data_IF_405211447236
#
_entry.id   IF_405211447236
#
_cell.length_a   1.000
_cell.length_b   1.000
_cell.length_c   1.000
_cell.angle_alpha   90.00
_cell.angle_beta   90.00
_cell.angle_gamma   90.00
#
_symmetry.space_group_name_H-M   'P 1'
#
loop_
_entity.id
_entity.type
_entity.pdbx_description
1 polymer ?
#
# COMPACT_ATOMS: atom_id res chain seq x y z
N UNK A 1 -36.51 18.36 2.49
CA UNK A 1 -35.68 19.20 3.03
C UNK A 1 -34.44 18.99 3.89
N UNK A 2 -34.58 18.89 4.65
CA UNK A 2 -34.19 18.58 6.22
C UNK A 2 -32.78 17.55 6.39
N UNK A 3 -33.27 16.45 5.31
CA UNK A 3 -32.57 14.96 5.14
C UNK A 3 -31.46 15.45 4.41
N UNK A 4 -31.82 16.49 3.33
CA UNK A 4 -30.37 16.45 2.64
C UNK A 4 -29.28 17.57 2.89
N UNK A 5 -29.17 18.32 3.70
CA UNK A 5 -28.79 19.21 4.86
C UNK A 5 -27.76 18.22 5.84
N UNK A 6 -28.58 17.44 6.60
CA UNK A 6 -28.06 15.81 7.60
C UNK A 6 -27.15 14.97 6.47
N UNK A 7 -27.02 14.69 5.51
CA UNK A 7 -26.65 13.77 4.36
C UNK A 7 -24.78 14.86 3.82
N UNK A 8 -25.04 15.77 3.51
CA UNK A 8 -24.19 17.17 2.60
C UNK A 8 -23.41 17.48 4.17
N UNK A 9 -23.43 17.75 5.48
CA UNK A 9 -23.24 17.83 6.94
C UNK A 9 -22.37 16.76 7.05
N UNK A 10 -22.70 15.32 6.92
CA UNK A 10 -22.38 14.42 7.41
C UNK A 10 -20.81 13.84 6.27
N UNK A 11 -21.37 14.36 4.71
CA UNK A 11 -19.93 14.36 3.55
C UNK A 11 -18.98 15.16 4.41
N UNK A 12 -19.17 16.47 4.66
CA UNK A 12 -18.38 17.40 5.01
C UNK A 12 -17.57 16.96 5.87
N UNK A 13 -18.04 16.46 7.13
CA UNK A 13 -17.07 15.47 8.08
C UNK A 13 -16.61 14.58 8.01
N UNK A 14 -16.80 13.95 6.80
CA UNK A 14 -15.91 12.60 6.62
C UNK A 14 -14.93 13.15 5.62
N UNK A 15 -14.87 14.44 4.71
CA UNK A 15 -13.75 14.90 3.75
C UNK A 15 -12.79 15.71 4.95
N UNK A 16 -13.28 16.36 5.78
CA UNK A 16 -12.66 16.79 6.84
C UNK A 16 -11.75 15.69 7.77
N UNK A 17 -12.56 14.63 8.02
CA UNK A 17 -11.86 13.82 8.62
C UNK A 17 -10.43 13.22 7.69
N UNK A 18 -10.98 12.66 6.35
CA UNK A 18 -10.09 12.22 5.39
C UNK A 18 -8.61 13.40 5.36
N UNK A 19 -9.13 15.00 5.16
CA UNK A 19 -8.32 15.39 4.75
C UNK A 19 -6.97 16.08 6.31
N UNK A 20 -8.00 15.68 7.50
CA UNK A 20 -6.80 15.63 8.64
C UNK A 20 -5.82 14.25 8.97
N UNK A 21 -6.41 13.27 8.55
CA UNK A 21 -5.56 12.03 8.21
C UNK A 21 -4.38 12.34 7.19
N UNK A 22 -5.04 12.59 6.04
CA UNK A 22 -3.18 12.50 5.20
C UNK A 22 -2.25 13.97 5.86
N UNK A 23 -2.66 14.70 6.92
CA UNK A 23 -2.16 16.02 7.39
C UNK A 23 -1.14 15.52 8.53
N UNK A 24 -1.39 13.83 9.21
CA UNK A 24 -0.68 13.58 9.88
C UNK A 24 0.24 12.54 8.96
N UNK A 25 0.74 12.62 8.01
CA UNK A 25 1.73 11.67 7.39
C UNK A 25 2.65 12.63 7.08
N UNK A 26 3.46 13.53 7.75
CA UNK A 26 4.33 13.95 7.81
C UNK A 26 5.78 13.17 8.26
N UNK A 27 6.16 12.90 7.07
CA UNK A 27 7.10 11.63 7.19
C UNK A 27 7.74 11.29 6.14
N UNK A 28 8.73 12.06 5.18
CA UNK A 28 9.57 11.59 3.80
C UNK A 28 8.84 11.04 2.57
N UNK A 29 9.76 11.34 1.90
CA UNK A 29 9.66 11.28 -0.01
C UNK A 29 9.12 9.60 0.11
N UNK A 30 8.94 8.97 0.72
CA UNK A 30 8.76 7.19 1.06
C UNK A 30 7.05 6.47 1.15
N UNK A 31 6.35 7.48 0.99
CA UNK A 31 4.69 7.15 1.62
C UNK A 31 4.43 7.05 0.13
N UNK A 32 3.85 5.71 0.15
CA UNK A 32 3.32 4.79 -1.38
C UNK A 32 2.01 4.03 -0.85
N UNK A 33 0.96 3.88 -1.83
CA UNK A 33 -0.09 3.49 -1.59
C UNK A 33 -0.39 2.92 -2.87
N UNK A 34 -0.70 1.64 -2.99
CA UNK A 34 -1.39 0.23 -4.00
C UNK A 34 -2.70 0.05 -3.84
N UNK A 35 -3.61 0.55 -4.46
CA UNK A 35 -5.16 0.21 -4.43
C UNK A 35 -5.37 -0.71 -5.64
N UNK A 36 -4.21 -1.41 -6.09
CA UNK A 36 -4.43 -2.17 -7.28
C UNK A 36 -3.06 -2.76 -7.99
N UNK A 37 -2.57 -3.95 -8.44
CA UNK A 37 -0.99 -3.85 -8.93
C UNK A 37 -0.60 -3.38 -10.86
N UNK A 38 -2.02 -3.19 -11.11
CA UNK A 38 -2.03 -3.23 -13.06
C UNK A 38 -0.91 -1.73 -13.23
N UNK A 39 0.38 -1.69 -14.02
CA UNK A 39 0.92 -0.99 -14.24
C UNK A 39 1.84 -0.22 -13.55
N UNK A 40 2.21 -0.70 -12.03
CA UNK A 40 2.86 -0.14 -10.99
C UNK A 40 4.57 -0.94 -11.45
N UNK A 41 5.05 0.21 -10.85
CA UNK A 41 6.67 0.16 -11.20
C UNK A 41 7.18 -1.40 -10.21
N UNK A 42 6.73 -2.21 -9.83
CA UNK A 42 6.66 -2.72 -9.14
C UNK A 42 8.37 -4.13 -9.77
N UNK A 43 9.17 -4.20 -8.78
CA UNK A 43 10.47 -5.08 -9.19
C UNK A 43 9.99 -6.43 -8.75
N UNK A 44 9.70 -7.28 -9.97
CA UNK A 44 9.39 -8.89 -9.63
C UNK A 44 10.51 -9.63 -9.98
N UNK A 45 10.45 -10.96 -8.90
CA UNK A 45 11.15 -11.70 -9.48
C UNK A 45 10.49 -13.14 -9.05
N UNK A 46 10.93 -14.32 -9.77
CA UNK A 46 10.16 -15.91 -9.10
C UNK A 46 9.53 -16.24 -10.03
N UNK A 47 8.20 -16.32 -9.03
CA UNK A 47 6.83 -17.12 -9.89
C UNK A 47 5.70 -15.73 -9.59
N UNK A 48 6.40 -14.63 -9.27
CA UNK A 48 5.56 -13.57 -9.02
C UNK A 48 4.49 -13.13 -10.11
N UNK A 49 3.39 -13.02 -10.45
CA UNK A 49 2.59 -12.36 -11.78
C UNK A 49 1.91 -11.59 -10.97
N UNK A 50 1.37 -10.13 -11.84
CA UNK A 50 0.31 -9.82 -12.03
C UNK A 50 -0.95 -9.98 -12.59
N UNK A 51 -2.14 -10.20 -12.18
CA UNK A 51 -3.47 -11.14 -12.86
C UNK A 51 -3.61 -9.75 -13.75
N UNK A 52 -4.23 -9.66 -14.25
CA UNK A 52 -5.27 -9.14 -15.39
C UNK A 52 -5.93 -8.14 -14.51
N UNK A 53 -6.36 -8.51 -13.50
CA UNK A 53 -7.73 -7.57 -12.91
C UNK A 53 -6.63 -6.92 -11.93
N UNK A 54 -5.15 -6.83 -11.93
CA UNK A 54 -4.50 -6.20 -11.12
C UNK A 54 -4.00 -6.81 -9.38
N UNK A 55 -4.51 -8.09 -9.76
CA UNK A 55 -3.88 -8.71 -8.27
C UNK A 55 -2.30 -9.05 -8.37
N UNK A 56 -1.42 -9.02 -7.17
CA UNK A 56 -0.43 -9.53 -7.02
C UNK A 56 -0.04 -10.78 -6.84
N UNK A 57 0.02 -11.73 -7.65
CA UNK A 57 -0.07 -13.16 -7.00
C UNK A 57 1.55 -13.89 -6.97
N UNK A 58 2.39 -13.75 -5.80
CA UNK A 58 3.59 -14.61 -5.62
C UNK A 58 3.44 -15.95 -5.58
N UNK A 59 2.26 -16.93 -5.99
CA UNK A 59 2.69 -17.75 -6.36
C UNK A 59 1.45 -18.70 -7.00
N UNK A 60 1.58 -19.47 -8.05
CA UNK A 60 0.80 -20.20 -8.75
C UNK A 60 0.27 -21.83 -8.23
N UNK A 61 0.33 -22.20 -6.98
CA UNK A 61 0.13 -23.39 -6.48
C UNK A 61 1.08 -24.63 -6.82
N UNK A 62 2.26 -24.04 -7.54
CA UNK A 62 3.33 -25.23 -8.01
C UNK A 62 3.88 -25.63 -6.72
N UNK A 63 4.27 -26.78 -6.55
CA UNK A 63 5.34 -26.75 -5.49
C UNK A 63 6.70 -26.53 -5.29
N UNK A 64 7.66 -25.90 -4.61
CA UNK A 64 8.50 -25.60 -4.77
C UNK A 64 8.67 -24.08 -5.24
N UNK A 65 7.81 -23.32 -5.65
CA UNK A 65 8.05 -22.28 -6.19
C UNK A 65 8.17 -21.01 -5.34
N UNK A 66 8.69 -19.96 -5.42
CA UNK A 66 9.10 -18.88 -4.09
C UNK A 66 8.66 -17.08 -5.55
N UNK A 67 8.22 -16.49 -5.12
CA UNK A 67 8.21 -15.11 -5.83
C UNK A 67 7.78 -14.15 -5.05
N UNK A 68 8.41 -12.65 -5.28
CA UNK A 68 8.76 -11.55 -4.10
C UNK A 68 8.52 -10.46 -5.55
N UNK A 69 8.24 -9.67 -4.70
CA UNK A 69 7.55 -8.00 -5.65
C UNK A 69 8.37 -7.15 -4.72
N UNK A 70 8.97 -6.18 -4.70
CA UNK A 70 9.40 -5.35 -4.61
C UNK A 70 9.37 -3.55 -4.73
N UNK A 71 9.11 -2.47 -4.11
CA UNK A 71 8.55 -1.41 -4.54
C UNK A 71 10.38 -0.36 -4.89
N UNK A 72 9.95 0.31 -5.77
CA UNK A 72 11.38 0.08 -7.19
C UNK A 72 12.56 0.67 -6.10
N UNK A 73 12.30 1.68 -5.41
CA UNK A 73 13.16 3.07 -4.69
C UNK A 73 13.74 2.19 -3.12
N UNK A 74 14.48 1.75 -2.87
CA UNK A 74 15.16 1.18 -1.93
C UNK A 74 14.59 2.42 -0.55
N UNK A 75 14.01 1.70 0.69
CA UNK A 75 14.21 2.61 1.99
C UNK A 75 14.80 2.28 2.91
N UNK A 76 15.65 3.79 2.89
CA UNK A 76 16.38 3.89 4.24
C UNK A 76 16.18 4.03 5.77
N UNK A 77 16.32 2.83 6.13
CA UNK A 77 15.31 2.62 7.84
C UNK A 77 16.55 3.55 8.72
N UNK A 78 18.38 3.51 8.26
CA UNK A 78 19.11 3.77 9.49
C UNK A 78 19.80 5.00 8.58
N UNK A 79 20.68 6.09 9.02
CA UNK A 79 21.62 7.08 8.48
C UNK A 79 22.64 6.53 8.94
N UNK A 80 23.87 5.83 8.36
CA UNK A 80 25.20 5.78 9.15
C UNK A 80 25.92 7.80 9.05
N UNK A 81 26.67 7.97 10.23
CA UNK A 81 27.38 6.62 11.27
C UNK A 81 26.94 7.00 12.81
N UNK A 82 25.86 8.19 12.77
CA UNK A 82 24.79 8.97 13.87
C UNK A 82 23.53 8.65 13.90
N UNK A 83 23.05 7.91 12.64
CA UNK A 83 21.80 8.25 12.08
C UNK A 83 20.87 7.94 13.10
N UNK A 84 19.62 8.24 13.77
CA UNK A 84 17.98 8.09 13.91
C UNK A 84 17.89 7.32 13.59
N UNK A 85 17.19 5.83 13.58
CA UNK A 85 16.22 4.30 13.31
C UNK A 85 15.25 5.51 12.44
N UNK A 86 14.30 5.24 11.97
CA UNK A 86 13.08 5.80 11.12
C UNK A 86 12.05 4.60 11.58
N UNK A 87 11.23 4.86 12.28
CA UNK A 87 10.28 4.27 12.43
C UNK A 87 9.08 3.79 10.86
N UNK A 88 8.71 2.76 10.61
CA UNK A 88 7.89 2.77 9.67
C UNK A 88 6.70 2.01 10.43
N UNK A 89 5.68 2.30 9.02
CA UNK A 89 4.19 1.37 9.51
C UNK A 89 4.03 0.90 8.17
N UNK A 90 3.01 -0.17 8.05
CA UNK A 90 2.52 -0.72 6.38
C UNK A 90 0.92 -1.54 6.83
N UNK A 91 0.19 -1.29 5.87
CA UNK A 91 -0.65 -2.68 5.67
C UNK A 91 -0.99 -2.65 4.53
N UNK A 92 -1.24 -3.92 4.26
CA UNK A 92 -1.93 -4.71 2.79
C UNK A 92 -2.93 -5.44 3.53
N UNK A 93 -3.83 -6.06 2.76
CA UNK A 93 -4.71 -7.32 2.67
C UNK A 93 -4.15 -8.36 1.46
N UNK A 94 -4.38 -9.79 1.91
CA UNK A 94 -3.64 -10.63 0.98
C UNK A 94 -4.70 -11.71 1.38
N UNK A 95 -4.63 -13.13 0.52
CA UNK A 95 -5.57 -14.09 0.62
C UNK A 95 -4.56 -15.20 0.29
N UNK A 96 -4.52 -16.02 0.97
CA UNK A 96 -3.70 -17.42 1.16
C UNK A 96 -5.00 -18.27 0.43
N UNK A 97 -4.44 -19.13 -0.99
CA UNK A 97 -5.31 -19.85 -1.41
C UNK A 97 -4.87 -21.47 -1.19
N UNK A 98 -5.36 -22.48 -0.45
CA UNK A 98 -5.00 -23.95 -0.67
C UNK A 98 -5.46 -24.33 -1.79
N UNK A 99 -4.95 -24.93 -2.74
CA UNK A 99 -5.53 -25.69 -4.21
C UNK A 99 -5.35 -27.23 -3.84
#
# INVERSE_FOLDING_TARGET
MPSKIKLVSMLLQLLFLSLNLAAFTTGDDHQFLYSGFSNNDLVVDGATTITSNGLLELTNGTDQQKGHAFYPTPLRFARSPNGTVQSFSTSFVFAILYV
#
